data_IF_741236878484
#
_entry.id   IF_741236878484
#
_cell.length_a   1.000
_cell.length_b   1.000
_cell.length_c   1.000
_cell.angle_alpha   90.00
_cell.angle_beta   90.00
_cell.angle_gamma   90.00
#
_symmetry.space_group_name_H-M   'P 1'
#
loop_
_entity.id
_entity.type
_entity.pdbx_description
1 polymer ?
#
# COMPACT_ATOMS: atom_id res chain seq x y z
N UNK A 1 29.31 -8.22 -10.51
CA UNK A 1 28.74 -8.31 -9.20
C UNK A 1 28.19 -7.14 -8.90
N UNK A 2 27.02 -7.17 -8.71
CA UNK A 2 26.16 -5.53 -8.04
C UNK A 2 27.02 -5.04 -6.71
N UNK A 3 27.45 -3.98 -6.99
CA UNK A 3 28.22 -3.34 -5.75
C UNK A 3 27.18 -2.45 -5.15
N UNK A 4 26.31 -3.04 -3.73
CA UNK A 4 25.72 -2.35 -3.02
C UNK A 4 26.82 -0.94 -2.80
N UNK A 5 26.19 0.65 -3.17
CA UNK A 5 26.41 1.77 -2.71
C UNK A 5 25.56 2.25 -1.56
N UNK A 6 26.08 2.48 -0.97
CA UNK A 6 25.23 3.44 0.66
C UNK A 6 24.84 5.01 -0.02
N UNK A 7 23.77 5.22 -0.09
CA UNK A 7 23.39 6.39 -0.05
C UNK A 7 23.51 7.41 1.15
N UNK A 8 24.28 7.96 1.15
CA UNK A 8 24.63 9.60 2.13
C UNK A 8 23.41 10.31 2.02
N UNK A 9 21.86 10.57 3.25
CA UNK A 9 21.75 12.03 2.71
C UNK A 9 21.80 12.70 3.90
N UNK A 10 22.85 13.81 3.30
CA UNK A 10 22.91 15.13 3.28
C UNK A 10 21.48 15.68 3.71
N UNK A 11 21.71 15.68 5.10
CA UNK A 11 20.70 16.39 6.04
C UNK A 11 21.30 17.74 6.85
N UNK A 12 21.41 18.49 7.32
CA UNK A 12 21.76 19.96 7.71
C UNK A 12 21.11 19.47 8.91
N UNK A 13 21.93 18.91 10.37
CA UNK A 13 21.78 18.28 11.13
C UNK A 13 20.84 19.49 12.15
N UNK A 14 19.34 19.51 12.37
CA UNK A 14 18.55 20.24 13.19
C UNK A 14 18.78 19.52 14.60
N UNK A 15 19.46 20.28 15.06
CA UNK A 15 20.33 19.77 16.35
C UNK A 15 20.04 18.50 16.85
N UNK A 16 20.05 17.80 18.29
CA UNK A 16 19.53 16.50 18.66
C UNK A 16 17.97 16.67 19.34
N UNK A 17 17.03 16.88 18.15
CA UNK A 17 15.79 16.90 18.26
C UNK A 17 15.52 15.40 17.67
N UNK A 18 14.91 14.41 18.53
CA UNK A 18 14.65 13.18 18.37
C UNK A 18 13.56 13.27 16.81
N UNK A 19 13.34 13.04 15.88
CA UNK A 19 12.19 13.00 14.66
C UNK A 19 11.87 11.87 15.13
N UNK A 20 10.50 12.23 16.17
CA UNK A 20 9.53 10.96 16.28
C UNK A 20 8.98 10.65 15.21
N UNK A 21 8.93 9.83 14.58
CA UNK A 21 8.42 9.42 13.00
C UNK A 21 7.37 8.57 13.25
N UNK A 22 5.84 9.03 13.70
CA UNK A 22 4.90 8.04 13.83
C UNK A 22 4.34 7.12 12.23
N UNK A 23 3.83 6.28 12.72
CA UNK A 23 3.30 5.42 11.77
C UNK A 23 2.64 5.71 10.49
N UNK A 24 2.09 6.65 10.25
CA UNK A 24 1.72 7.85 9.65
C UNK A 24 2.48 9.18 8.41
N UNK A 25 3.66 9.03 8.97
CA UNK A 25 4.35 10.08 9.33
C UNK A 25 4.74 10.43 7.16
N UNK A 26 4.61 11.53 6.79
CA UNK A 26 4.73 11.82 5.20
C UNK A 26 6.06 12.92 5.40
N UNK A 27 7.37 12.94 5.35
CA UNK A 27 8.71 13.36 5.28
C UNK A 27 8.70 13.87 4.02
N UNK A 28 8.55 15.63 3.90
CA UNK A 28 8.71 15.95 2.45
C UNK A 28 10.48 16.64 2.53
N UNK A 29 11.34 15.17 2.16
CA UNK A 29 12.77 15.95 1.50
C UNK A 29 12.47 16.73 0.52
N UNK A 30 13.04 17.52 0.08
CA UNK A 30 13.01 18.23 -0.95
C UNK A 30 12.90 17.49 -2.61
N UNK A 31 13.72 16.25 -2.33
CA UNK A 31 14.11 15.49 -3.86
C UNK A 31 13.35 14.29 -3.51
N UNK A 32 12.70 14.27 -2.21
CA UNK A 32 11.99 12.85 -1.77
C UNK A 32 11.16 12.65 -1.48
N UNK A 33 9.54 11.97 -1.56
CA UNK A 33 8.76 11.44 -0.52
C UNK A 33 8.55 10.17 0.45
N UNK A 34 9.00 10.63 1.61
CA UNK A 34 9.34 9.39 1.97
C UNK A 34 8.19 9.04 2.82
N UNK A 35 7.56 7.92 2.60
CA UNK A 35 6.22 6.89 3.17
C UNK A 35 7.36 5.78 3.92
N UNK A 36 6.88 5.97 4.98
CA UNK A 36 7.18 5.46 6.57
C UNK A 36 6.66 3.85 6.91
N UNK A 37 6.01 3.05 6.97
CA UNK A 37 5.62 1.88 7.62
C UNK A 37 6.60 1.29 8.85
N UNK A 38 6.28 2.02 10.03
CA UNK A 38 6.83 1.45 11.48
C UNK A 38 5.97 0.69 11.86
N UNK A 39 6.83 -0.25 12.50
CA UNK A 39 6.02 -1.28 13.55
C UNK A 39 7.19 -1.52 14.44
N UNK A 40 6.47 -2.63 15.31
CA UNK A 40 7.76 -2.60 16.54
C UNK A 40 8.59 -3.37 16.36
N UNK A 41 8.27 -4.36 15.01
CA UNK A 41 8.78 -5.39 14.61
C UNK A 41 10.27 -4.87 13.05
N UNK A 42 9.63 -4.17 12.63
CA UNK A 42 10.43 -3.30 11.35
C UNK A 42 9.60 -2.41 10.89
N UNK A 43 10.34 -1.39 10.26
CA UNK A 43 9.99 -0.49 9.32
C UNK A 43 10.44 -0.57 8.03
N UNK A 44 9.46 0.01 6.50
CA UNK A 44 9.78 0.17 5.61
C UNK A 44 9.43 1.17 4.95
N UNK A 45 10.46 1.50 4.61
CA UNK A 45 10.51 3.20 3.59
C UNK A 45 10.40 3.27 2.42
N UNK A 46 9.10 3.67 1.95
CA UNK A 46 9.32 3.87 0.44
C UNK A 46 9.82 5.10 -0.35
N UNK A 47 10.95 5.39 -0.84
CA UNK A 47 11.09 6.53 -1.42
C UNK A 47 11.17 6.51 -2.69
N UNK A 48 10.14 7.73 -3.19
CA UNK A 48 9.84 8.23 -4.13
C UNK A 48 10.63 9.54 -4.68
N UNK A 49 11.54 9.46 -5.85
CA UNK A 49 12.83 10.61 -5.82
C UNK A 49 11.71 11.06 -6.93
N UNK A 50 11.15 12.00 -7.33
CA UNK A 50 10.54 13.12 -8.26
C UNK A 50 11.52 13.20 -9.86
N UNK A 51 12.54 12.88 -9.72
CA UNK A 51 13.70 13.21 -10.58
C UNK A 51 14.64 11.88 -10.90
N UNK A 52 14.07 10.58 -10.71
CA UNK A 52 15.25 9.69 -11.23
C UNK A 52 15.30 9.49 -13.11
N UNK A 53 16.16 9.90 -13.31
CA UNK A 53 16.73 9.49 -14.81
C UNK A 53 15.34 9.48 -15.60
N UNK A 54 15.04 10.41 -16.59
CA UNK A 54 14.30 10.77 -17.67
C UNK A 54 12.79 11.38 -17.88
N UNK A 55 12.06 12.05 -16.65
CA UNK A 55 11.07 12.56 -16.77
C UNK A 55 11.19 14.19 -15.62
N UNK A 56 11.87 14.98 -16.90
CA UNK A 56 11.64 16.81 -16.99
C UNK A 56 10.19 17.09 -16.15
N UNK A 57 9.49 16.51 -16.08
CA UNK A 57 7.58 16.44 -15.82
C UNK A 57 7.41 16.14 -14.25
N UNK A 58 7.94 15.19 -13.49
CA UNK A 58 7.02 14.88 -12.39
C UNK A 58 6.58 16.04 -11.38
N UNK A 59 5.39 15.95 -11.78
CA UNK A 59 4.62 17.15 -10.71
C UNK A 59 3.92 16.86 -9.40
N UNK A 60 4.50 15.38 -9.37
CA UNK A 60 3.84 14.59 -7.64
C UNK A 60 3.02 13.53 -8.26
N UNK A 61 2.44 12.81 -6.87
CA UNK A 61 1.89 11.99 -7.31
C UNK A 61 -0.05 12.69 -6.73
N UNK A 62 -0.73 11.96 -7.58
CA UNK A 62 -2.06 12.73 -7.43
C UNK A 62 -2.86 11.53 -6.36
N UNK A 63 -3.57 12.55 -5.77
CA UNK A 63 -4.42 12.04 -4.37
C UNK A 63 -5.66 12.59 -4.35
N UNK A 64 -6.56 11.92 -3.82
CA UNK A 64 -8.03 12.21 -3.60
C UNK A 64 -7.34 13.17 -1.82
N UNK A 65 -8.84 13.92 -2.10
CA UNK A 65 -8.47 14.89 -0.34
C UNK A 65 -8.95 13.75 0.54
N UNK A 66 -8.08 13.74 1.72
CA UNK A 66 -8.58 12.98 2.56
C UNK A 66 -9.71 13.00 3.22
N UNK A 67 -10.67 11.82 3.28
CA UNK A 67 -11.98 11.83 4.04
C UNK A 67 -12.09 10.60 4.48
N UNK A 68 -12.50 11.41 6.12
CA UNK A 68 -12.73 10.52 7.27
C UNK A 68 -14.11 9.62 6.53
N UNK A 69 -14.85 9.68 6.09
CA UNK A 69 -16.09 8.38 5.26
C UNK A 69 -15.38 7.28 4.76
N UNK A 70 -13.86 7.82 4.49
CA UNK A 70 -13.07 6.09 3.77
C UNK A 70 -12.07 5.71 5.37
N UNK A 71 -12.13 6.32 6.31
CA UNK A 71 -11.95 5.08 7.60
C UNK A 71 -12.62 4.70 7.79
N UNK A 72 -13.20 3.23 8.19
CA UNK A 72 -13.55 2.35 8.24
C UNK A 72 -13.16 1.27 9.66
N UNK A 73 -13.79 0.98 10.39
CA UNK A 73 -13.69 -0.57 11.22
C UNK A 73 -14.07 -1.53 10.61
N UNK A 74 -13.23 -2.61 10.49
CA UNK A 74 -13.64 -3.99 9.88
C UNK A 74 -13.41 -4.82 11.05
N UNK A 75 -14.15 -5.59 11.46
CA UNK A 75 -14.17 -7.13 12.09
C UNK A 75 -13.31 -7.99 11.34
N UNK A 76 -12.71 -8.26 11.89
CA UNK A 76 -11.55 -9.23 11.92
C UNK A 76 -12.17 -11.16 11.61
N UNK A 77 -11.93 -12.19 10.74
CA UNK A 77 -12.21 -13.17 11.05
C UNK A 77 -11.22 -13.68 10.38
N UNK A 78 -10.40 -14.42 11.77
CA UNK A 78 -9.15 -15.44 11.31
C UNK A 78 -9.74 -16.59 10.40
N UNK A 79 -8.84 -16.82 9.43
CA UNK A 79 -8.96 -18.00 8.39
C UNK A 79 -7.78 -18.99 8.97
N UNK A 80 -7.81 -20.25 8.41
CA UNK A 80 -6.61 -21.31 8.75
C UNK A 80 -5.60 -20.71 7.52
N UNK A 81 -4.75 -20.41 7.59
CA UNK A 81 -3.45 -20.06 6.98
C UNK A 81 -3.37 -21.05 5.89
N UNK A 82 -3.41 -20.30 4.57
CA UNK A 82 -3.26 -20.78 3.43
C UNK A 82 -2.69 -20.38 2.16
N UNK A 83 -1.87 -21.01 1.45
CA UNK A 83 -0.53 -20.31 0.63
C UNK A 83 -1.54 -20.25 -0.45
N UNK A 84 -1.77 -19.29 -0.96
CA UNK A 84 -1.95 -18.37 -2.08
C UNK A 84 -0.51 -17.99 -3.30
N UNK A 85 -1.45 -18.54 -4.87
CA UNK A 85 -0.07 -17.96 -5.84
C UNK A 85 -0.88 -16.77 -6.48
N UNK A 86 -0.47 -16.01 -6.04
CA UNK A 86 -1.00 -14.34 -6.78
C UNK A 86 -0.21 -14.15 -8.14
N UNK A 87 -0.72 -13.98 -9.31
CA UNK A 87 -0.26 -13.83 -10.45
C UNK A 87 0.22 -12.13 -10.35
N UNK A 88 0.99 -11.83 -11.22
CA UNK A 88 1.46 -10.48 -11.65
C UNK A 88 1.79 -9.75 -12.72
N UNK A 89 2.23 -8.38 -12.56
CA UNK A 89 1.88 -7.92 -13.81
C UNK A 89 3.26 -8.02 -15.10
N UNK A 90 4.16 -9.33 -14.72
CA UNK A 90 4.83 -9.00 -15.36
C UNK A 90 5.02 -10.60 -16.19
N UNK A 91 4.10 -11.09 -15.52
CA UNK A 91 3.82 -12.87 -16.53
C UNK A 91 4.07 -13.75 -15.46
N UNK A 92 4.64 -13.42 -14.18
CA UNK A 92 4.86 -14.42 -12.84
C UNK A 92 4.26 -14.23 -11.84
N UNK A 93 4.15 -14.88 -11.07
CA UNK A 93 3.86 -15.47 -9.74
C UNK A 93 4.38 -15.09 -8.09
N UNK A 94 3.92 -14.48 -7.64
CA UNK A 94 4.43 -14.39 -5.92
C UNK A 94 3.49 -15.12 -5.23
N UNK A 95 3.96 -16.14 -4.07
CA UNK A 95 3.61 -16.68 -2.81
C UNK A 95 3.02 -15.43 -1.37
N UNK A 96 1.98 -15.78 -1.51
CA UNK A 96 1.09 -15.35 -0.38
C UNK A 96 0.63 -15.69 0.57
N UNK A 97 -0.05 -16.15 2.07
CA UNK A 97 -0.41 -16.31 2.90
C UNK A 97 -1.55 -15.72 3.49
N UNK A 98 -2.85 -16.61 2.96
CA UNK A 98 -4.45 -15.64 3.46
C UNK A 98 -4.19 -15.48 5.38
N UNK A 99 -4.66 -14.32 5.51
CA UNK A 99 -4.21 -14.09 7.30
C UNK A 99 -5.55 -14.47 7.21
N UNK A 100 -6.45 -13.33 6.90
CA UNK A 100 -7.59 -12.93 7.71
C UNK A 100 -8.77 -12.21 6.60
N UNK A 101 -9.95 -12.81 6.52
CA UNK A 101 -10.99 -11.99 6.03
C UNK A 101 -11.60 -10.76 7.27
N UNK A 102 -11.11 -9.62 6.49
CA UNK A 102 -11.88 -8.48 6.89
C UNK A 102 -13.52 -8.16 6.52
N UNK A 103 -14.56 -7.59 7.70
CA UNK A 103 -15.46 -7.67 7.32
C UNK A 103 -15.69 -6.05 8.07
N UNK A 104 -16.31 -5.30 6.68
CA UNK A 104 -16.76 -3.79 7.09
C UNK A 104 -18.11 -3.33 5.77
N UNK A 105 -18.58 -2.38 6.43
CA UNK A 105 -19.76 -1.33 5.99
C UNK A 105 -18.90 -0.14 5.46
N UNK A 106 -19.35 -0.10 4.09
CA UNK A 106 -19.12 1.38 3.51
C UNK A 106 -19.85 1.93 2.56
N UNK A 107 -20.30 3.15 2.33
CA UNK A 107 -21.39 3.33 1.93
C UNK A 107 -22.74 2.85 2.01
N UNK A 108 -23.17 2.26 3.22
CA UNK A 108 -24.10 1.57 3.40
C UNK A 108 -24.00 -0.30 2.66
N UNK A 109 -23.12 -0.73 2.09
CA UNK A 109 -23.00 -1.91 1.77
C UNK A 109 -21.79 -2.31 2.46
N UNK A 110 -22.71 -3.85 2.77
CA UNK A 110 -21.31 -4.98 3.58
C UNK A 110 -20.16 -5.12 2.21
N UNK A 111 -18.84 -5.24 2.66
CA UNK A 111 -17.90 -6.01 1.80
C UNK A 111 -17.18 -6.35 2.51
N UNK A 112 -16.31 -7.14 2.05
CA UNK A 112 -15.24 -8.25 2.52
C UNK A 112 -13.89 -8.07 1.85
N UNK A 113 -12.64 -8.15 2.77
CA UNK A 113 -11.59 -8.07 1.61
C UNK A 113 -10.55 -9.10 2.13
N UNK A 114 -9.74 -9.64 1.48
CA UNK A 114 -8.91 -10.72 2.35
C UNK A 114 -7.60 -9.74 2.54
N UNK A 115 -7.08 -10.04 3.65
CA UNK A 115 -5.82 -9.73 4.24
C UNK A 115 -4.74 -10.56 3.55
N UNK A 116 -3.44 -10.48 2.96
CA UNK A 116 -2.34 -11.59 2.94
C UNK A 116 -1.20 -11.29 3.48
N UNK A 117 -0.10 -11.56 3.93
CA UNK A 117 1.06 -11.89 4.01
C UNK A 117 2.03 -12.77 3.45
N UNK A 118 3.26 -12.18 3.22
CA UNK A 118 3.81 -12.68 2.26
C UNK A 118 4.46 -14.30 2.75
N UNK A 119 4.52 -15.43 1.94
CA UNK A 119 4.49 -16.68 2.09
C UNK A 119 5.93 -16.66 3.18
N UNK A 120 7.20 -15.88 2.27
CA UNK A 120 8.44 -16.11 3.03
C UNK A 120 8.81 -15.22 4.49
N UNK A 121 7.64 -14.92 4.46
CA UNK A 121 7.45 -13.97 6.00
C UNK A 121 6.08 -13.84 6.48
N UNK A 122 5.54 -14.65 6.86
CA UNK A 122 4.31 -14.46 7.15
C UNK A 122 4.07 -13.32 8.37
N UNK A 123 5.13 -12.95 9.20
CA UNK A 123 4.33 -12.10 10.46
C UNK A 123 5.01 -10.56 9.54
N UNK A 124 5.75 -10.45 8.59
CA UNK A 124 6.22 -9.29 8.26
C UNK A 124 5.08 -7.87 8.30
N UNK A 125 4.07 -7.93 7.96
CA UNK A 125 2.96 -6.94 7.17
C UNK A 125 1.60 -7.60 6.60
N UNK A 126 0.74 -6.84 6.56
CA UNK A 126 -0.33 -7.08 6.43
C UNK A 126 -0.95 -6.39 4.89
N UNK A 127 -1.11 -7.10 3.77
CA UNK A 127 -1.03 -6.95 2.41
C UNK A 127 -2.49 -6.91 1.86
N UNK A 128 -3.13 -5.76 1.58
CA UNK A 128 -4.89 -6.21 0.88
C UNK A 128 -4.38 -5.12 -0.55
N UNK A 129 -4.35 -6.14 -1.46
CA UNK A 129 -4.55 -5.13 -3.32
C UNK A 129 -5.99 -5.80 -3.25
N UNK A 130 -6.43 -4.60 -3.57
CA UNK A 130 -7.67 -4.39 -4.17
C UNK A 130 -8.42 -3.86 -5.42
N UNK A 131 -9.37 -4.16 -5.91
CA UNK A 131 -9.96 -3.73 -6.91
C UNK A 131 -11.39 -2.37 -6.68
N UNK A 132 -11.79 -1.34 -7.36
CA UNK A 132 -12.98 -1.31 -6.87
C UNK A 132 -13.62 0.14 -8.27
N UNK A 133 -14.73 0.11 -8.35
CA UNK A 133 -15.25 0.85 -9.38
C UNK A 133 -14.73 2.37 -10.06
N UNK A 134 -13.66 2.50 -8.97
CA UNK A 134 -12.56 3.50 -9.82
C UNK A 134 -11.35 2.92 -10.65
N UNK A 135 -11.75 1.59 -10.32
CA UNK A 135 -10.40 1.41 -11.17
C UNK A 135 -10.26 1.22 -12.13
N UNK A 136 -9.16 1.76 -13.27
CA UNK A 136 -9.10 1.87 -14.61
C UNK A 136 -9.54 3.44 -15.12
N UNK A 137 -10.29 3.94 -14.25
CA UNK A 137 -11.32 5.67 -14.89
C UNK A 137 -10.50 6.38 -14.25
N UNK A 138 -10.59 6.39 -12.88
CA UNK A 138 -10.25 7.81 -11.99
C UNK A 138 -8.81 6.82 -11.45
N UNK A 139 -8.33 6.13 -10.88
CA UNK A 139 -7.58 4.99 -10.52
C UNK A 139 -6.72 4.02 -11.08
N UNK A 140 -5.54 3.43 -10.69
CA UNK A 140 -4.65 2.56 -11.73
C UNK A 140 -5.76 1.67 -12.22
N UNK A 141 -5.22 0.75 -13.27
CA UNK A 141 -6.01 -0.23 -13.87
C UNK A 141 -5.86 -1.89 -13.50
N UNK A 142 -4.59 -1.75 -12.78
CA UNK A 142 -4.54 -2.82 -12.23
C UNK A 142 -4.91 -3.06 -10.42
N UNK A 143 -5.12 -2.16 -9.77
CA UNK A 143 -6.01 -2.21 -8.85
C UNK A 143 -4.71 -1.48 -7.89
N UNK A 144 -5.30 -1.25 -6.78
CA UNK A 144 -4.50 -0.64 -5.29
C UNK A 144 -3.83 -1.33 -4.24
N UNK A 145 -2.87 -0.78 -3.74
CA UNK A 145 -2.51 -1.78 -2.36
C UNK A 145 -2.65 -0.72 -0.94
N UNK A 146 -3.32 -1.67 0.36
CA UNK A 146 -3.03 -1.17 1.50
C UNK A 146 -2.02 -2.09 1.70
N UNK A 147 -1.38 -1.64 2.70
CA UNK A 147 -0.37 -2.30 3.62
C UNK A 147 -0.94 -1.92 5.41
N UNK A 148 -0.36 -2.89 5.48
CA UNK A 148 -0.77 -2.83 6.97
C UNK A 148 0.28 -3.90 8.05
N UNK A 149 -0.02 -3.04 9.47
CA UNK A 149 0.51 -3.89 10.27
C UNK A 149 -0.35 -5.37 11.05
N UNK A 150 0.05 -6.18 10.82
CA UNK A 150 -0.60 -7.42 11.02
C UNK A 150 -1.64 -7.40 12.82
N UNK A 151 -2.74 -7.84 12.89
CA UNK A 151 -3.71 -7.65 14.19
C UNK A 151 -2.81 -8.25 15.19
N UNK A 152 -3.04 -8.24 16.39
CA UNK A 152 -2.54 -9.05 17.28
C UNK A 152 -3.36 -10.05 17.00
N UNK A 153 -2.83 -11.32 17.77
CA UNK A 153 -3.57 -12.62 18.15
C UNK A 153 -5.13 -12.58 18.55
N UNK A 154 -5.40 -11.46 19.38
CA UNK A 154 -6.49 -10.99 20.29
C UNK A 154 -7.16 -9.90 19.81
N UNK A 155 -6.72 -9.31 18.98
CA UNK A 155 -7.42 -8.27 18.29
C UNK A 155 -8.75 -8.42 17.48
N UNK A 156 -10.38 -8.19 17.40
CA UNK A 156 -10.59 -8.59 17.02
C UNK A 156 -11.64 -7.54 16.06
N UNK A 157 -11.14 -6.56 15.65
CA UNK A 157 -11.19 -5.21 14.98
C UNK A 157 -10.33 -4.37 14.60
N UNK A 158 -9.63 -3.88 13.22
CA UNK A 158 -8.95 -3.01 13.10
C UNK A 158 -9.40 -1.88 12.00
N UNK A 159 -8.80 -0.71 11.99
CA UNK A 159 -9.17 0.14 10.81
C UNK A 159 -8.49 0.17 9.79
N UNK A 160 -9.25 0.28 8.81
CA UNK A 160 -8.83 0.61 7.23
C UNK A 160 -9.04 1.44 6.47
N UNK A 161 -7.87 2.45 6.51
CA UNK A 161 -7.85 3.83 6.15
C UNK A 161 -7.31 3.92 4.95
N UNK A 162 -8.78 3.73 3.56
CA UNK A 162 -8.56 4.19 2.35
C UNK A 162 -7.74 5.16 1.87
N UNK A 163 -7.63 6.29 2.44
CA UNK A 163 -6.95 7.45 2.11
C UNK A 163 -5.35 6.90 2.17
N UNK A 164 -5.08 5.95 2.28
CA UNK A 164 -3.68 5.51 2.18
C UNK A 164 -3.27 4.42 1.26
N UNK A 165 -4.15 4.06 0.87
CA UNK A 165 -4.22 3.30 -0.68
C UNK A 165 -3.73 3.84 -1.67
N UNK A 166 -2.78 3.28 -2.21
CA UNK A 166 -1.68 3.15 -2.80
C UNK A 166 -1.20 2.82 -4.63
N UNK A 167 -0.95 3.37 -5.35
CA UNK A 167 -0.84 2.51 -6.88
C UNK A 167 0.24 1.48 -6.55
N UNK A 168 0.62 0.07 -7.20
CA UNK A 168 1.64 -0.45 -7.17
C UNK A 168 2.87 0.22 -8.30
N UNK A 169 4.13 -0.18 -8.26
CA UNK A 169 5.41 0.27 -8.71
C UNK A 169 5.41 0.34 -10.25
N UNK A 170 4.33 -0.66 -10.86
CA UNK A 170 3.77 -1.24 -12.18
C UNK A 170 2.87 0.10 -12.76
N UNK A 171 2.28 0.73 -11.91
CA UNK A 171 2.09 1.92 -12.83
C UNK A 171 2.79 3.03 -13.26
N UNK A 172 4.03 2.75 -12.75
CA UNK A 172 5.00 3.39 -13.14
C UNK A 172 5.74 3.32 -13.46
N UNK A 173 6.44 2.22 -13.85
CA UNK A 173 7.50 1.38 -14.77
C UNK A 173 6.90 0.27 -15.11
N UNK A 174 6.56 0.00 -16.25
CA UNK A 174 5.99 -1.30 -16.90
C UNK A 174 6.50 -2.74 -16.84
N UNK A 175 7.50 -2.86 -16.47
CA UNK A 175 8.63 -3.98 -16.05
C UNK A 175 8.55 -4.20 -14.71
N UNK A 176 7.71 -3.54 -13.72
CA UNK A 176 8.01 -3.84 -12.04
C UNK A 176 6.86 -5.66 -12.10
N UNK A 177 7.69 -6.43 -11.01
CA UNK A 177 6.35 -7.27 -10.80
C UNK A 177 5.95 -7.57 -9.67
N UNK A 178 4.09 -6.94 -10.14
CA UNK A 178 3.67 -6.08 -9.01
C UNK A 178 2.32 -7.07 -8.64
N UNK A 179 1.50 -7.56 -7.35
CA UNK A 179 0.83 -8.66 -7.84
C UNK A 179 -0.30 -8.07 -8.34
N UNK A 180 -1.17 -8.80 -9.01
CA UNK A 180 -2.51 -8.35 -8.99
C UNK A 180 -3.52 -8.99 -8.13
N UNK A 181 -4.37 -7.91 -7.63
CA UNK A 181 -5.26 -8.30 -6.79
C UNK A 181 -6.54 -9.67 -6.93
N UNK A 182 -6.88 -10.09 -6.59
CA UNK A 182 -7.39 -11.41 -6.35
C UNK A 182 -8.84 -10.96 -6.99
N UNK A 183 -9.49 -11.80 -7.31
CA UNK A 183 -11.31 -11.54 -8.00
C UNK A 183 -11.93 -11.57 -6.36
N UNK A 184 -11.40 -12.17 -5.18
CA UNK A 184 -12.06 -11.77 -3.97
C UNK A 184 -12.33 -10.41 -3.18
N UNK A 185 -10.94 -9.82 -3.40
CA UNK A 185 -10.75 -8.47 -3.04
C UNK A 185 -11.50 -7.13 -4.10
N UNK A 186 -12.58 -7.60 -4.73
CA UNK A 186 -13.30 -6.55 -5.54
C UNK A 186 -14.07 -5.68 -5.21
N UNK A 187 -14.31 -4.19 -4.70
CA UNK A 187 -15.04 -3.49 -3.95
C UNK A 187 -16.38 -2.81 -4.99
N UNK A 188 -17.56 -2.84 -4.99
CA UNK A 188 -18.57 -2.61 -5.57
C UNK A 188 -18.75 -1.18 -5.27
N UNK A 189 -18.18 -0.77 -4.81
CA UNK A 189 -18.24 0.91 -4.51
C UNK A 189 -17.58 2.06 -5.06
N UNK A 190 -17.48 3.16 -5.23
CA UNK A 190 -15.99 3.87 -5.40
C UNK A 190 -15.45 4.46 -4.47
N UNK A 191 -14.13 4.08 -4.73
CA UNK A 191 -13.52 4.29 -3.28
C UNK A 191 -12.41 5.70 -3.34
N UNK A 192 -12.66 6.47 -3.85
CA UNK A 192 -12.67 8.24 -3.77
C UNK A 192 -11.82 8.56 -3.13
N UNK A 193 -10.83 7.59 -2.70
CA UNK A 193 -9.70 8.02 -1.44
C UNK A 193 -8.15 7.06 -1.63
N UNK A 194 -7.44 7.76 -1.30
CA UNK A 194 -6.08 7.49 -1.82
C UNK A 194 -5.67 7.88 -3.03
N UNK A 195 -4.45 7.12 -3.56
CA UNK A 195 -3.83 7.74 -4.54
C UNK A 195 -4.68 7.33 -6.17
N UNK A 196 -4.82 8.28 -6.62
CA UNK A 196 -5.26 8.31 -7.98
C UNK A 196 -4.34 7.80 -9.31
N UNK A 197 -5.15 7.61 -10.63
CA UNK A 197 -3.99 7.59 -11.78
C UNK A 197 -2.94 9.09 -11.77
N UNK A 198 -1.99 8.39 -12.21
CA UNK A 198 -0.47 9.34 -12.51
C UNK A 198 -0.92 10.16 -13.46
N UNK A 199 -1.08 9.72 -14.73
CA UNK A 199 -1.25 9.42 -16.29
C UNK A 199 -1.99 9.18 -16.73
N UNK A 200 -2.86 9.33 -17.68
CA UNK A 200 -4.09 8.29 -18.24
C UNK A 200 -3.16 8.32 -19.53
N UNK A 201 -2.80 6.69 -19.65
CA UNK A 201 -2.17 5.96 -20.87
C UNK A 201 -3.10 6.29 -22.17
#
# INVERSE_FOLDING_TARGET
>A
SPQGGDFKLNATSIGPVPLEVTRNDIILAEDFRLKVYASTKSARVRAFKPNGYGQSHFHGLNWYDPDPAFKVMARIEPVAPDTVIMPTSAGLTQEYVRHSKLHFQIAGTDHTLTMFAPASDPDAYGFIPFTDETTADETYGGGRYLDMELPADDQTEIELDFNLAYNPLCAYVPHYNCPIPPAENDLTVKMRAGEMIYEKH
#
